data_IF_117453103510
#
_entry.id   IF_117453103510
#
_cell.length_a   1.000
_cell.length_b   1.000
_cell.length_c   1.000
_cell.angle_alpha   90.00
_cell.angle_beta   90.00
_cell.angle_gamma   90.00
#
_symmetry.space_group_name_H-M   'P 1'
#
loop_
_entity.id
_entity.type
_entity.pdbx_description
1 polymer ?
#
# COMPACT_ATOMS: atom_id res chain seq x y z
N UNK A 1 20.86 34.44 0.94
CA UNK A 1 20.22 33.13 1.30
C UNK A 1 21.38 32.71 1.88
N UNK A 2 20.98 32.31 3.47
CA UNK A 2 22.31 31.04 4.09
C UNK A 2 21.38 29.71 3.80
N UNK A 3 22.09 28.70 3.18
CA UNK A 3 22.17 27.21 3.37
C UNK A 3 22.40 26.13 4.39
N UNK A 4 21.25 26.97 4.92
CA UNK A 4 21.35 26.02 6.37
C UNK A 4 21.32 24.19 6.06
N UNK A 5 22.63 23.62 6.30
CA UNK A 5 22.17 22.03 6.23
C UNK A 5 21.31 21.70 6.46
N UNK A 6 20.21 21.36 6.66
CA UNK A 6 19.69 19.96 6.96
C UNK A 6 20.69 18.72 7.50
N UNK A 7 20.90 18.64 8.73
CA UNK A 7 21.62 17.76 9.63
C UNK A 7 20.15 17.02 9.98
N UNK A 8 19.86 15.94 9.37
CA UNK A 8 19.12 15.24 9.57
C UNK A 8 19.47 14.34 10.89
N UNK A 9 19.49 14.73 12.26
CA UNK A 9 20.03 13.72 13.36
C UNK A 9 20.04 12.39 13.13
N UNK A 10 20.73 11.26 13.26
CA UNK A 10 20.73 9.99 13.68
C UNK A 10 19.44 9.39 14.52
N UNK A 11 19.21 10.24 15.34
CA UNK A 11 17.91 9.93 15.83
C UNK A 11 16.60 10.22 15.43
N UNK A 12 16.63 11.29 13.90
CA UNK A 12 15.36 11.67 13.20
C UNK A 12 15.20 10.48 12.23
N UNK A 13 16.34 10.09 11.92
CA UNK A 13 16.12 9.06 10.79
C UNK A 13 15.60 7.69 11.57
N UNK A 14 16.17 7.25 12.53
CA UNK A 14 15.42 5.85 13.52
C UNK A 14 14.44 6.26 13.57
N UNK A 15 13.69 7.50 14.06
CA UNK A 15 12.09 7.80 14.25
C UNK A 15 11.47 7.57 12.93
N UNK A 16 12.38 7.97 11.98
CA UNK A 16 11.25 8.02 10.54
C UNK A 16 11.71 6.52 10.00
N UNK A 17 12.41 5.79 10.32
CA UNK A 17 12.49 4.01 9.89
C UNK A 17 11.75 3.41 10.35
N UNK A 18 11.10 3.56 12.37
CA UNK A 18 10.18 3.15 13.08
C UNK A 18 9.30 2.96 13.03
N UNK A 19 8.57 4.81 12.44
CA UNK A 19 7.30 5.14 12.32
C UNK A 19 6.97 4.08 10.72
N UNK A 20 7.47 4.15 9.90
CA UNK A 20 7.59 3.30 8.52
C UNK A 20 7.67 1.86 8.33
N UNK A 21 7.95 1.08 9.33
CA UNK A 21 7.84 -0.38 9.89
C UNK A 21 6.57 -0.58 10.45
N UNK A 22 5.90 0.33 11.79
CA UNK A 22 4.61 -0.16 12.07
C UNK A 22 3.63 0.36 11.08
N UNK A 23 3.85 1.85 10.19
CA UNK A 23 3.15 1.82 9.30
C UNK A 23 2.85 0.52 7.82
N UNK A 24 3.62 0.18 7.91
CA UNK A 24 4.29 -1.12 6.44
C UNK A 24 3.23 -2.61 7.23
N UNK A 25 4.00 -3.10 8.53
CA UNK A 25 2.90 -3.90 9.61
C UNK A 25 1.78 -3.56 9.94
N UNK A 26 0.77 -2.56 10.06
CA UNK A 26 -0.70 -2.02 9.97
C UNK A 26 -1.28 -2.17 8.59
N UNK A 27 -0.62 -1.75 7.40
CA UNK A 27 -1.08 -1.90 6.37
C UNK A 27 -1.13 -3.47 5.75
N UNK A 28 -0.41 -4.61 6.26
CA UNK A 28 -0.06 -5.59 5.96
C UNK A 28 -1.06 -6.53 6.88
N UNK A 29 -1.40 -6.07 8.07
CA UNK A 29 -2.40 -6.95 8.82
C UNK A 29 -3.87 -6.07 8.36
N UNK A 30 -3.76 -4.73 7.97
CA UNK A 30 -5.08 -4.20 7.47
C UNK A 30 -5.78 -5.07 6.41
N UNK A 31 -5.06 -5.18 5.31
CA UNK A 31 -5.20 -5.72 4.01
C UNK A 31 -5.34 -7.52 4.24
N UNK A 32 -4.95 -8.18 4.83
CA UNK A 32 -5.27 -9.25 5.57
C UNK A 32 -6.58 -9.47 6.15
N UNK A 33 -6.84 -8.63 7.29
CA UNK A 33 -8.02 -8.96 8.01
C UNK A 33 -9.39 -7.96 6.99
N UNK A 34 -8.98 -6.77 6.19
CA UNK A 34 -10.38 -6.29 5.17
C UNK A 34 -10.67 -8.12 3.93
N UNK A 35 -9.45 -8.60 3.46
CA UNK A 35 -9.64 -9.63 3.36
C UNK A 35 -10.17 -10.72 3.76
N UNK A 36 -10.19 -11.05 4.94
CA UNK A 36 -10.81 -11.88 5.49
C UNK A 36 -12.23 -11.50 6.04
N UNK A 37 -12.35 -10.29 6.24
CA UNK A 37 -13.63 -9.43 6.48
C UNK A 37 -14.79 -10.08 5.26
N UNK A 38 -14.25 -10.23 4.09
CA UNK A 38 -15.14 -9.97 2.59
C UNK A 38 -15.46 -11.15 2.64
N UNK A 39 -14.73 -12.43 3.15
CA UNK A 39 -15.09 -13.47 2.41
C UNK A 39 -16.33 -13.97 2.91
N UNK A 40 -16.99 -13.48 3.92
CA UNK A 40 -18.64 -13.87 4.20
C UNK A 40 -19.35 -12.85 3.43
N UNK A 41 -19.26 -11.87 2.69
CA UNK A 41 -20.27 -11.33 1.59
C UNK A 41 -20.05 -11.47 0.78
N UNK A 42 -21.11 -11.34 -0.13
CA UNK A 42 -21.98 -11.25 -1.67
C UNK A 42 -21.57 -9.68 -1.95
N UNK A 43 -20.03 -9.88 -2.45
CA UNK A 43 -19.68 -9.13 -3.03
C UNK A 43 -19.50 -9.13 -4.36
N UNK A 44 -19.67 -7.91 -5.08
CA UNK A 44 -19.24 -7.34 -6.49
C UNK A 44 -17.81 -7.89 -7.43
N UNK A 45 -17.95 -8.85 -8.05
CA UNK A 45 -16.95 -9.85 -8.77
C UNK A 45 -15.57 -8.76 -9.16
N UNK A 46 -15.64 -7.47 -9.44
CA UNK A 46 -14.92 -6.70 -9.54
C UNK A 46 -13.86 -6.01 -8.00
N UNK A 47 -14.90 -5.82 -7.09
CA UNK A 47 -14.57 -5.70 -5.73
C UNK A 47 -13.59 -6.81 -5.35
N UNK A 48 -14.13 -8.08 -5.24
CA UNK A 48 -13.40 -8.54 -4.82
C UNK A 48 -12.45 -9.34 -6.04
N UNK A 49 -12.02 -8.90 -7.02
CA UNK A 49 -10.63 -8.95 -7.72
C UNK A 49 -9.59 -7.61 -7.13
N UNK A 50 -10.69 -6.78 -7.04
CA UNK A 50 -9.15 -5.39 -6.56
C UNK A 50 -9.19 -5.89 -5.21
N UNK A 51 -9.58 -6.60 -4.16
CA UNK A 51 -9.55 -6.87 -2.75
C UNK A 51 -8.06 -8.10 -3.14
N UNK A 52 -8.34 -8.60 -3.90
CA UNK A 52 -7.49 -9.99 -4.31
C UNK A 52 -6.44 -9.52 -5.09
N UNK A 53 -5.97 -8.54 -5.56
CA UNK A 53 -4.74 -7.57 -6.03
C UNK A 53 -3.86 -6.91 -5.09
N UNK A 54 -5.06 -6.92 -4.01
CA UNK A 54 -4.25 -6.18 -3.29
C UNK A 54 -3.50 -7.03 -2.27
N UNK A 55 -4.06 -7.75 -1.41
CA UNK A 55 -3.56 -8.83 -0.69
C UNK A 55 -2.19 -9.42 -1.70
N UNK A 56 -2.22 -9.79 -3.31
CA UNK A 56 -1.47 -10.25 -4.19
C UNK A 56 -0.29 -9.16 -3.86
N UNK A 57 -0.54 -7.98 -3.80
CA UNK A 57 0.45 -6.99 -3.91
C UNK A 57 1.09 -6.56 -2.41
N UNK A 58 0.72 -7.07 -1.24
CA UNK A 58 1.08 -6.72 -0.23
C UNK A 58 2.08 -8.20 0.65
N UNK A 59 1.80 -8.77 -0.25
CA UNK A 59 1.93 -10.06 -0.44
C UNK A 59 3.86 -10.14 -1.36
N UNK A 60 4.05 -10.13 -2.16
CA UNK A 60 5.22 -9.38 -3.26
C UNK A 60 5.89 -7.96 -2.10
N UNK A 61 5.31 -6.81 -1.66
CA UNK A 61 5.98 -6.14 -1.04
C UNK A 61 6.95 -6.61 0.23
N UNK A 62 6.20 -8.08 1.25
CA UNK A 62 6.70 -8.99 1.81
C UNK A 62 7.79 -9.15 1.46
N UNK A 63 7.94 -9.74 0.32
CA UNK A 63 8.93 -10.56 -0.39
C UNK A 63 10.27 -9.75 -0.64
N UNK A 64 10.34 -8.74 -1.06
CA UNK A 64 10.59 -7.45 -1.80
C UNK A 64 11.67 -7.41 -0.27
N UNK A 65 10.67 -6.91 0.86
CA UNK A 65 11.44 -6.75 2.46
C UNK A 65 12.23 -7.55 3.01
N UNK A 66 11.56 -9.00 2.99
CA UNK A 66 12.56 -10.03 3.26
C UNK A 66 13.88 -10.41 2.75
N UNK A 67 13.67 -10.31 1.14
CA UNK A 67 15.03 -9.85 0.39
C UNK A 67 15.79 -8.78 0.71
N UNK A 68 15.62 -7.76 0.89
CA UNK A 68 16.66 -6.51 1.43
C UNK A 68 17.21 -6.70 2.62
N UNK A 69 16.41 -7.25 3.76
CA UNK A 69 16.64 -7.46 4.93
C UNK A 69 17.84 -8.95 4.80
N UNK A 70 17.52 -9.77 4.25
CA UNK A 70 18.72 -11.34 4.06
C UNK A 70 19.51 -10.45 3.38
N UNK A 71 19.23 -9.53 2.48
CA UNK A 71 21.04 -8.73 1.63
C UNK A 71 21.87 -7.51 2.93
N UNK A 72 20.92 -7.46 3.53
CA UNK A 72 21.31 -6.33 4.94
C UNK A 72 22.58 -7.44 5.54
N UNK A 73 21.86 -8.89 6.12
CA UNK A 73 22.62 -9.47 7.36
C UNK A 73 23.56 -10.19 6.83
N UNK A 74 23.40 -10.55 5.20
CA UNK A 74 24.53 -11.57 4.58
C UNK A 74 25.67 -10.47 4.43
N UNK A 75 25.48 -9.24 4.01
CA UNK A 75 26.48 -8.30 3.73
C UNK A 75 27.35 -7.34 4.64
N UNK A 76 26.63 -7.11 5.78
CA UNK A 76 27.02 -7.07 7.08
C UNK A 76 28.74 -8.32 7.17
N UNK A 77 27.94 -9.67 6.77
CA UNK A 77 28.98 -10.82 6.76
C UNK A 77 30.24 -10.83 5.57
N UNK A 78 29.62 -10.00 4.32
CA UNK A 78 30.61 -9.87 3.16
C UNK A 78 30.56 -8.20 3.11
N UNK A 79 31.82 -7.73 3.40
CA UNK A 79 32.26 -6.21 3.57
C UNK A 79 32.00 -5.13 2.07
N UNK A 80 31.15 -5.88 0.87
CA UNK A 80 30.95 -5.00 -0.15
C UNK A 80 29.65 -5.13 -1.04
N UNK A 81 28.71 -4.93 0.20
CA UNK A 81 27.10 -5.15 -0.41
C UNK A 81 26.36 -3.76 -1.32
N UNK A 82 26.79 -3.61 -2.48
CA UNK A 82 25.99 -2.70 -3.49
C UNK A 82 24.65 -3.13 -3.01
N UNK A 83 23.68 -2.37 -2.22
CA UNK A 83 21.98 -2.26 -2.28
C UNK A 83 21.60 -2.33 -3.62
N UNK A 84 21.08 -3.07 -4.21
CA UNK A 84 20.44 -3.54 -5.93
C UNK A 84 19.19 -1.58 -5.74
N UNK A 85 19.62 -1.30 -6.34
CA UNK A 85 18.57 -0.28 -7.08
C UNK A 85 17.70 -0.65 -7.22
N UNK A 86 17.55 -1.65 -8.19
CA UNK A 86 16.23 -2.23 -8.29
C UNK A 86 15.42 -2.99 -7.41
N UNK A 87 15.87 -3.65 -6.35
CA UNK A 87 15.19 -4.03 -5.08
C UNK A 87 14.67 -2.77 -4.21
N UNK A 88 15.05 -1.06 -4.32
CA UNK A 88 14.50 0.20 -3.95
C UNK A 88 13.56 0.57 -4.43
N UNK A 89 13.66 0.54 -6.09
CA UNK A 89 12.86 1.21 -7.04
C UNK A 89 11.42 0.18 -7.15
N UNK A 90 11.71 -1.55 -7.04
CA UNK A 90 10.90 -2.21 -6.95
C UNK A 90 10.21 -2.48 -5.37
N UNK A 91 10.31 -2.04 -4.46
CA UNK A 91 9.80 -1.77 -3.35
C UNK A 91 8.83 -0.64 -3.46
N UNK A 92 9.22 0.91 -4.02
CA UNK A 92 8.89 1.83 -3.57
C UNK A 92 7.50 2.25 -5.05
N UNK A 93 7.77 1.70 -6.15
CA UNK A 93 6.73 1.41 -7.33
C UNK A 93 5.40 0.32 -6.62
N UNK A 94 5.65 -0.81 -5.70
CA UNK A 94 5.38 -1.73 -5.36
C UNK A 94 4.39 -1.08 -3.95
N UNK A 95 4.66 0.11 -3.27
CA UNK A 95 4.31 0.80 -2.32
C UNK A 95 2.84 1.63 -3.17
N UNK A 96 3.50 2.13 -4.33
CA UNK A 96 2.29 3.05 -4.85
C UNK A 96 1.28 2.18 -5.60
N UNK A 97 1.85 1.14 -6.01
CA UNK A 97 0.49 0.30 -7.02
C UNK A 97 -0.20 -0.03 -5.43
N UNK A 98 0.08 -0.50 -4.32
CA UNK A 98 -0.69 -1.05 -3.82
C UNK A 98 -1.82 0.11 -2.84
N UNK A 99 -1.32 1.51 -3.26
CA UNK A 99 -1.81 2.59 -2.40
C UNK A 99 -3.30 2.73 -3.63
N UNK A 100 -2.76 3.03 -4.91
CA UNK A 100 -3.23 3.33 -5.86
C UNK A 100 -4.47 2.38 -5.79
N UNK A 101 -4.70 0.87 -5.52
CA UNK A 101 -5.37 -0.26 -5.61
C UNK A 101 -6.23 0.10 -4.29
N UNK A 102 -5.74 0.24 -3.11
CA UNK A 102 -6.72 0.98 -1.77
C UNK A 102 -7.57 1.97 -1.96
N UNK A 103 -7.08 3.41 -3.30
CA UNK A 103 -7.58 4.17 -3.75
C UNK A 103 -8.89 4.20 -4.68
N UNK A 104 -8.67 3.19 -5.83
CA UNK A 104 -9.29 2.94 -6.83
C UNK A 104 -10.58 1.58 -5.56
N UNK A 105 -9.82 1.15 -4.56
CA UNK A 105 -11.25 0.49 -3.99
C UNK A 105 -11.90 1.17 -3.05
N UNK A 106 -11.63 2.17 -2.43
CA UNK A 106 -12.68 3.06 -2.03
C UNK A 106 -13.64 3.59 -2.37
N UNK A 107 -13.17 4.03 -4.11
CA UNK A 107 -13.74 5.09 -5.04
C UNK A 107 -14.75 3.97 -5.90
N UNK A 108 -14.40 2.60 -5.92
CA UNK A 108 -15.83 1.74 -6.59
C UNK A 108 -16.49 1.28 -5.29
N UNK A 109 -16.31 1.64 -3.94
CA UNK A 109 -17.20 0.99 -2.71
C UNK A 109 -18.12 2.53 -2.08
N UNK A 110 -17.61 3.99 -3.10
CA UNK A 110 -18.34 4.97 -2.62
C UNK A 110 -19.93 4.74 -3.21
N UNK A 111 -20.47 5.27 -2.21
CA UNK A 111 -22.12 5.08 -3.09
C UNK A 111 -22.38 6.34 -3.51
N UNK A 112 -22.99 6.87 -4.35
CA UNK A 112 -23.02 8.03 -5.18
C UNK A 112 -23.99 8.94 -4.16
N UNK A 113 -24.15 10.38 -4.01
CA UNK A 113 -24.61 11.30 -2.91
C UNK A 113 -25.99 10.93 -3.31
N UNK A 114 -26.78 10.89 -2.01
CA UNK A 114 -28.46 11.00 -1.98
C UNK A 114 -28.95 12.39 -2.87
N UNK A 115 -27.91 13.11 -2.47
CA UNK A 115 -28.80 14.70 -3.32
C UNK A 115 -28.43 14.59 -4.62
N UNK A 116 -27.49 14.07 -5.13
CA UNK A 116 -27.31 13.60 -6.80
C UNK A 116 -28.70 12.58 -7.21
N UNK A 117 -28.47 11.08 -6.86
CA UNK A 117 -29.38 10.71 -6.51
C UNK A 117 -30.73 11.07 -7.17
N UNK A 118 -31.32 11.82 -5.90
CA UNK A 118 -32.50 12.72 -5.92
C UNK A 118 -32.36 13.81 -6.90
N UNK A 119 -31.78 14.62 -7.18
CA UNK A 119 -31.43 15.22 -8.59
C UNK A 119 -31.66 14.61 -10.12
N UNK A 120 -31.22 13.58 -10.15
CA UNK A 120 -31.36 12.95 -11.26
C UNK A 120 -33.08 12.81 -12.16
N UNK A 121 -33.26 14.27 -13.15
CA UNK A 121 -34.38 13.55 -13.80
C UNK A 121 -35.12 11.64 -13.42
N UNK A 122 -36.43 11.66 -13.42
CA UNK A 122 -36.72 10.15 -13.39
C UNK A 122 -37.13 9.53 -15.00
N UNK A 123 -35.73 9.32 -15.26
CA UNK A 123 -35.43 8.79 -16.87
C UNK A 123 -35.40 7.59 -17.01
N UNK A 124 -36.27 6.32 -15.78
CA UNK A 124 -36.70 5.56 -15.44
C UNK A 124 -37.60 4.98 -15.23
N UNK A 125 -38.47 5.78 -15.47
CA UNK A 125 -40.07 5.20 -15.39
C UNK A 125 -41.21 4.64 -17.08
N UNK A 126 -39.98 4.62 -18.02
CA UNK A 126 -40.34 4.19 -19.11
C UNK A 126 -39.79 3.34 -19.97
N UNK A 127 -40.18 2.02 -19.16
CA UNK A 127 -40.36 0.70 -20.22
C UNK A 127 -40.43 -0.34 -18.95
#
# INVERSE_FOLDING_TARGET
MKYVPVRVSFLNIFYLLFDHRILATATLFSIGALWWSTRKFDIHPAVRSLIGSAVGMAGLQKIVLLRMISLVTLGISTLLSYVPVELGTTHQAGALTLLTLMILLNHTLRRPSASLLKSLPQVAKTI
#
